data_IF_075483830025
#
_entry.id   IF_075483830025
#
_cell.length_a   1.000
_cell.length_b   1.000
_cell.length_c   1.000
_cell.angle_alpha   90.00
_cell.angle_beta   90.00
_cell.angle_gamma   90.00
#
_symmetry.space_group_name_H-M   'P 1'
#
loop_
_entity.id
_entity.type
_entity.pdbx_description
1 polymer ?
#
# COMPACT_ATOMS: atom_id res chain seq x y z
N UNK A 1 7.62 -2.95 -41.03
CA UNK A 1 6.16 -3.90 -41.17
C UNK A 1 5.26 -3.16 -40.43
N UNK A 2 4.19 -2.76 -41.52
CA UNK A 2 3.60 -1.74 -41.48
C UNK A 2 2.55 -2.36 -39.85
N UNK A 3 2.54 -1.37 -38.85
CA UNK A 3 1.64 -1.12 -37.85
C UNK A 3 0.80 -0.37 -37.71
N UNK A 4 -0.67 -0.75 -38.74
CA UNK A 4 -1.58 0.42 -38.48
C UNK A 4 -2.02 0.00 -37.08
N UNK A 5 -2.19 0.25 -36.16
CA UNK A 5 -2.67 0.68 -35.00
C UNK A 5 -4.32 1.20 -34.97
N UNK A 6 -5.18 0.01 -35.30
CA UNK A 6 -6.38 -0.12 -34.72
C UNK A 6 -7.33 -0.05 -33.64
N UNK A 7 -7.18 1.05 -33.11
CA UNK A 7 -7.69 1.22 -31.96
C UNK A 7 -9.13 0.80 -32.10
N UNK A 8 -9.69 0.20 -30.96
CA UNK A 8 -11.29 -0.56 -31.35
C UNK A 8 -11.78 -0.39 -30.09
N UNK A 9 -13.16 -0.20 -30.04
CA UNK A 9 -13.92 0.04 -29.00
C UNK A 9 -14.11 -0.99 -28.39
N UNK A 10 -13.99 -1.38 -26.97
CA UNK A 10 -14.71 -2.43 -26.29
C UNK A 10 -16.11 -2.13 -25.75
N UNK A 11 -17.25 -2.83 -25.82
CA UNK A 11 -18.50 -2.16 -25.96
C UNK A 11 -19.51 -3.21 -26.19
N UNK A 12 -20.53 -3.62 -25.63
CA UNK A 12 -21.61 -4.71 -25.72
C UNK A 12 -21.66 -5.30 -27.71
N UNK A 13 -21.88 -4.30 -28.12
CA UNK A 13 -21.49 -5.30 -30.06
C UNK A 13 -20.25 -5.80 -30.09
N UNK A 14 -19.29 -5.23 -29.79
CA UNK A 14 -17.67 -5.89 -29.96
C UNK A 14 -17.58 -7.27 -29.16
N UNK A 15 -18.70 -7.16 -28.10
CA UNK A 15 -18.15 -8.45 -26.74
C UNK A 15 -19.20 -9.09 -27.67
N UNK A 16 -20.47 -8.88 -28.13
CA UNK A 16 -21.44 -10.20 -29.27
C UNK A 16 -20.53 -10.65 -30.31
N UNK A 17 -19.95 -9.94 -31.06
CA UNK A 17 -18.89 -10.10 -32.10
C UNK A 17 -17.99 -11.56 -31.52
N UNK A 18 -17.34 -10.50 -30.81
CA UNK A 18 -16.00 -11.60 -30.70
C UNK A 18 -16.66 -12.58 -29.73
N UNK A 19 -17.69 -12.90 -29.40
CA UNK A 19 -18.42 -14.26 -28.69
C UNK A 19 -19.09 -15.37 -29.80
N UNK A 20 -19.33 -14.45 -30.67
CA UNK A 20 -20.33 -15.60 -31.75
C UNK A 20 -18.58 -16.52 -32.10
N UNK A 21 -17.74 -15.10 -33.01
CA UNK A 21 -16.53 -15.51 -33.49
C UNK A 21 -15.88 -16.43 -32.63
N UNK A 22 -15.53 -16.55 -31.47
CA UNK A 22 -14.76 -17.56 -30.64
C UNK A 22 -15.67 -18.57 -30.56
N UNK A 23 -16.91 -18.64 -30.49
CA UNK A 23 -18.14 -20.05 -30.14
C UNK A 23 -17.76 -20.31 -31.92
N UNK A 24 -17.80 -19.96 -32.75
CA UNK A 24 -17.78 -20.48 -34.25
C UNK A 24 -16.48 -21.08 -34.97
N UNK A 25 -15.32 -20.02 -35.14
CA UNK A 25 -14.16 -19.75 -35.68
C UNK A 25 -13.41 -19.64 -34.76
N UNK A 26 -12.94 -20.99 -33.77
CA UNK A 26 -11.61 -21.05 -32.57
C UNK A 26 -10.37 -21.12 -33.59
N UNK A 27 -10.27 -20.43 -34.47
CA UNK A 27 -9.05 -20.41 -35.15
C UNK A 27 -7.98 -19.25 -34.76
N UNK A 28 -6.84 -19.61 -34.58
CA UNK A 28 -6.09 -19.25 -34.26
C UNK A 28 -5.70 -17.36 -34.25
N UNK A 29 -6.24 -17.01 -35.38
CA UNK A 29 -6.22 -15.68 -36.27
C UNK A 29 -7.13 -14.88 -35.46
N UNK A 30 -8.18 -15.52 -35.54
CA UNK A 30 -9.24 -14.87 -34.57
C UNK A 30 -8.94 -14.55 -33.15
N UNK A 31 -8.36 -15.08 -32.38
CA UNK A 31 -8.16 -15.26 -30.78
C UNK A 31 -7.33 -14.44 -30.87
N UNK A 32 -5.97 -14.03 -32.28
CA UNK A 32 -4.87 -13.44 -31.99
C UNK A 32 -5.35 -11.98 -31.80
N UNK A 33 -6.36 -11.65 -33.24
CA UNK A 33 -6.86 -10.45 -33.31
C UNK A 33 -7.71 -10.06 -31.96
N UNK A 34 -8.42 -10.93 -31.36
CA UNK A 34 -9.55 -10.31 -30.02
C UNK A 34 -8.17 -9.77 -28.58
N UNK A 35 -7.12 -10.74 -28.95
CA UNK A 35 -6.47 -10.51 -27.40
C UNK A 35 -5.46 -9.46 -27.89
N UNK A 36 -5.26 -9.18 -29.15
CA UNK A 36 -4.51 -7.98 -29.80
C UNK A 36 -5.21 -6.54 -29.33
N UNK A 37 -6.74 -6.79 -28.95
CA UNK A 37 -7.58 -5.32 -29.10
C UNK A 37 -7.54 -5.22 -27.32
N UNK A 38 -7.53 -6.59 -26.56
CA UNK A 38 -7.45 -7.04 -25.04
C UNK A 38 -6.31 -6.39 -24.52
N UNK A 39 -5.49 -6.49 -25.34
CA UNK A 39 -3.80 -6.27 -24.82
C UNK A 39 -3.46 -4.72 -24.98
N UNK A 40 -4.46 -4.03 -25.37
CA UNK A 40 -3.92 -2.59 -25.99
C UNK A 40 -5.04 -1.50 -24.62
N UNK A 41 -3.95 -0.77 -23.90
CA UNK A 41 -4.23 0.35 -23.20
C UNK A 41 -5.19 1.42 -23.61
N UNK A 42 -4.74 1.51 -24.78
CA UNK A 42 -5.22 2.35 -25.98
C UNK A 42 -6.94 2.13 -25.79
N UNK A 43 -6.99 0.76 -26.59
CA UNK A 43 -8.71 0.36 -26.67
C UNK A 43 -9.21 0.29 -25.41
N UNK A 44 -8.48 0.20 -24.12
CA UNK A 44 -9.29 0.33 -22.99
C UNK A 44 -10.24 1.66 -22.78
N UNK A 45 -8.94 2.86 -23.18
CA UNK A 45 -9.05 3.96 -22.81
C UNK A 45 -9.94 4.77 -23.81
N UNK A 46 -9.96 4.04 -24.79
CA UNK A 46 -10.91 5.30 -25.84
C UNK A 46 -12.63 4.26 -25.34
N UNK A 47 -12.70 3.35 -24.79
CA UNK A 47 -13.98 2.49 -24.55
C UNK A 47 -14.89 3.37 -23.69
N UNK A 48 -14.54 3.87 -22.18
CA UNK A 48 -15.41 4.55 -21.83
C UNK A 48 -15.48 5.37 -21.59
N UNK A 49 -15.28 6.47 -22.62
CA UNK A 49 -14.97 7.98 -22.22
C UNK A 49 -16.46 8.45 -22.25
N UNK A 50 -16.60 9.24 -21.38
CA UNK A 50 -17.64 10.47 -20.79
C UNK A 50 -18.06 10.74 -22.00
N UNK A 51 -19.36 10.56 -22.12
CA UNK A 51 -20.48 10.99 -23.49
C UNK A 51 -21.34 12.21 -23.17
N UNK A 52 -21.40 12.47 -22.04
CA UNK A 52 -22.14 13.51 -21.34
C UNK A 52 -21.59 14.97 -22.15
N UNK A 53 -22.38 15.79 -22.20
CA UNK A 53 -22.02 17.07 -22.66
C UNK A 53 -20.19 17.35 -23.22
N UNK A 54 -19.93 16.10 -23.61
CA UNK A 54 -18.30 15.97 -24.31
C UNK A 54 -17.52 16.63 -23.55
N UNK A 55 -17.64 15.59 -22.10
CA UNK A 55 -16.81 16.04 -21.35
C UNK A 55 -15.52 15.18 -21.54
N UNK A 56 -15.26 14.02 -22.13
CA UNK A 56 -13.92 13.30 -22.48
C UNK A 56 -13.60 14.24 -23.20
N UNK A 57 -13.60 15.56 -24.09
CA UNK A 57 -12.76 16.82 -24.76
C UNK A 57 -12.16 17.04 -23.66
N UNK A 58 -12.62 17.05 -22.53
CA UNK A 58 -11.61 18.15 -20.98
C UNK A 58 -10.99 17.19 -20.43
N UNK A 59 -10.44 16.09 -20.66
CA UNK A 59 -9.53 15.57 -20.11
C UNK A 59 -8.12 16.70 -19.56
N UNK A 60 -7.90 16.17 -18.61
CA UNK A 60 -6.75 17.04 -18.29
C UNK A 60 -6.38 16.55 -16.67
N UNK A 61 -4.95 16.80 -16.23
CA UNK A 61 -4.62 16.89 -14.70
C UNK A 61 -5.71 16.85 -13.74
N UNK A 62 -6.38 17.27 -13.84
CA UNK A 62 -7.86 17.55 -12.86
C UNK A 62 -9.32 16.47 -13.29
N UNK A 63 -9.55 16.48 -14.91
CA UNK A 63 -10.48 15.48 -15.24
C UNK A 63 -9.71 14.48 -15.89
N UNK A 64 -10.59 12.98 -15.76
CA UNK A 64 -10.13 12.04 -16.45
C UNK A 64 -10.92 11.92 -17.83
N UNK A 65 -11.96 12.41 -17.75
CA UNK A 65 -13.03 12.24 -18.76
C UNK A 65 -13.64 10.90 -19.40
N UNK A 66 -13.77 9.90 -18.10
CA UNK A 66 -14.12 8.97 -18.16
C UNK A 66 -15.78 8.35 -17.75
N UNK A 67 -16.07 7.23 -18.21
CA UNK A 67 -17.45 7.05 -16.90
C UNK A 67 -17.01 5.58 -16.69
N UNK A 68 -16.55 5.65 -15.28
CA UNK A 68 -16.09 4.71 -14.63
C UNK A 68 -17.81 3.55 -13.66
N UNK A 69 -18.95 4.23 -14.37
CA UNK A 69 -19.87 3.30 -13.98
C UNK A 69 -19.96 2.75 -15.32
N UNK A 70 -19.89 2.84 -16.08
CA UNK A 70 -19.89 2.05 -17.27
C UNK A 70 -18.58 1.55 -17.58
N UNK A 71 -17.71 1.63 -17.29
CA UNK A 71 -16.57 0.82 -16.68
C UNK A 71 -16.67 -0.46 -16.15
N UNK A 72 -17.51 -0.48 -14.93
CA UNK A 72 -17.65 -1.03 -13.81
C UNK A 72 -19.15 -2.48 -14.45
N UNK A 73 -20.27 -1.67 -14.78
CA UNK A 73 -21.36 -2.18 -15.48
C UNK A 73 -20.25 -3.40 -17.05
N UNK A 74 -19.82 -2.94 -17.41
CA UNK A 74 -19.07 -3.67 -18.44
C UNK A 74 -18.58 -5.13 -17.82
N UNK A 75 -17.30 -4.59 -16.99
CA UNK A 75 -17.05 -5.79 -16.29
C UNK A 75 -17.60 -6.75 -15.17
N UNK A 76 -18.81 -6.16 -14.56
CA UNK A 76 -19.91 -7.01 -14.17
C UNK A 76 -20.79 -8.05 -15.13
N UNK A 77 -20.86 -7.03 -16.40
CA UNK A 77 -21.25 -8.40 -17.40
C UNK A 77 -20.66 -9.40 -18.08
N UNK A 78 -19.19 -8.99 -18.07
CA UNK A 78 -17.60 -10.10 -18.63
C UNK A 78 -17.97 -11.12 -17.54
N UNK A 79 -18.60 -10.91 -16.39
CA UNK A 79 -18.60 -12.23 -15.06
C UNK A 79 -19.26 -13.27 -15.74
N UNK A 80 -20.44 -12.82 -16.38
CA UNK A 80 -21.40 -13.99 -15.99
C UNK A 80 -20.83 -15.21 -17.07
N UNK A 81 -21.62 -16.45 -16.50
CA UNK A 81 -20.60 -17.68 -17.90
C UNK A 81 -20.85 -17.52 -19.15
N UNK A 82 -21.55 -17.06 -19.62
CA UNK A 82 -21.49 -16.74 -21.11
C UNK A 82 -20.14 -16.16 -21.83
N UNK A 83 -19.77 -15.32 -21.14
CA UNK A 83 -18.76 -14.95 -21.48
C UNK A 83 -17.12 -15.48 -21.26
N UNK A 84 -17.43 -16.69 -20.38
CA UNK A 84 -16.03 -17.15 -19.87
C UNK A 84 -14.74 -17.32 -20.56
N UNK A 85 -14.58 -17.39 -22.27
CA UNK A 85 -13.88 -17.73 -22.87
C UNK A 85 -13.36 -16.39 -23.42
N UNK A 86 -14.20 -14.86 -23.18
CA UNK A 86 -13.63 -14.06 -23.16
C UNK A 86 -13.06 -13.78 -22.31
N UNK A 87 -13.03 -13.48 -20.99
CA UNK A 87 -13.34 -13.28 -19.63
C UNK A 87 -11.74 -14.25 -19.25
N UNK A 88 -11.31 -14.84 -19.90
CA UNK A 88 -10.22 -15.49 -19.86
C UNK A 88 -9.33 -15.24 -20.40
N UNK A 89 -9.55 -14.49 -22.30
CA UNK A 89 -8.92 -13.85 -22.57
C UNK A 89 -8.42 -12.59 -21.99
N UNK A 90 -9.23 -11.88 -21.39
CA UNK A 90 -9.36 -10.58 -21.12
C UNK A 90 -8.23 -10.75 -20.15
N UNK A 91 -8.17 -12.07 -19.22
CA UNK A 91 -7.29 -12.18 -17.43
C UNK A 91 -5.57 -12.28 -18.54
N UNK A 92 -5.65 -13.18 -19.78
CA UNK A 92 -4.56 -13.50 -20.02
C UNK A 92 -3.94 -12.38 -20.67
N UNK A 93 -4.77 -11.34 -21.00
CA UNK A 93 -4.15 -10.27 -21.38
C UNK A 93 -3.76 -9.30 -20.63
N UNK A 94 -4.43 -9.40 -19.22
CA UNK A 94 -3.91 -8.33 -18.50
C UNK A 94 -2.80 -9.33 -17.86
N UNK A 95 -2.73 -9.74 -17.10
CA UNK A 95 -1.40 -10.49 -17.06
C UNK A 95 0.20 -10.69 -17.98
N UNK A 96 0.04 -11.26 -18.92
CA UNK A 96 0.66 -11.15 -19.81
C UNK A 96 0.89 -10.02 -20.51
N UNK A 97 0.34 -9.02 -20.92
CA UNK A 97 0.54 -7.97 -22.14
C UNK A 97 0.46 -6.51 -21.19
N UNK A 98 -1.31 -6.53 -20.95
CA UNK A 98 -1.35 -5.29 -20.42
C UNK A 98 -0.64 -4.46 -19.33
N UNK A 99 -0.75 -5.26 -18.07
CA UNK A 99 -0.16 -4.95 -16.71
C UNK A 99 1.34 -4.58 -16.79
N UNK A 100 2.20 -5.89 -17.83
CA UNK A 100 3.65 -5.31 -17.26
C UNK A 100 3.95 -4.46 -18.61
N UNK A 101 3.23 -3.84 -19.62
CA UNK A 101 3.49 -2.98 -20.36
C UNK A 101 3.22 -1.67 -20.33
N UNK A 102 2.44 -1.44 -19.35
CA UNK A 102 2.45 0.11 -18.80
C UNK A 102 3.17 0.67 -18.72
N UNK A 103 3.34 1.82 -19.34
CA UNK A 103 4.86 3.18 -19.11
C UNK A 103 4.63 3.37 -18.09
N UNK A 104 6.21 4.38 -17.46
CA UNK A 104 6.55 4.86 -16.35
C UNK A 104 5.82 6.41 -16.63
N UNK A 105 5.73 6.58 -18.07
CA UNK A 105 5.72 8.17 -18.43
C UNK A 105 4.67 7.60 -19.89
N UNK A 106 3.70 7.66 -19.50
CA UNK A 106 2.09 7.79 -20.52
C UNK A 106 2.99 8.96 -21.32
N UNK A 107 2.44 8.56 -22.64
CA UNK A 107 2.67 9.60 -23.84
C UNK A 107 1.63 11.31 -23.34
N UNK A 108 0.87 10.99 -22.97
CA UNK A 108 -0.26 11.97 -22.75
C UNK A 108 -1.26 11.40 -21.48
N UNK A 109 -1.90 12.80 -21.03
CA UNK A 109 -3.01 12.73 -19.67
C UNK A 109 -4.10 11.70 -20.46
N UNK A 110 -4.54 11.24 -21.07
CA UNK A 110 -5.12 10.39 -22.29
C UNK A 110 -4.69 8.85 -21.99
N UNK A 111 -4.19 8.85 -21.87
CA UNK A 111 -3.00 6.99 -21.85
C UNK A 111 -3.10 6.95 -20.28
N UNK A 112 -3.40 7.95 -19.46
CA UNK A 112 -3.41 7.23 -17.90
C UNK A 112 -4.86 6.64 -17.45
N UNK A 113 -5.66 6.79 -18.22
CA UNK A 113 -6.91 6.54 -18.21
C UNK A 113 -6.90 5.12 -17.17
N UNK A 114 -6.02 4.28 -18.05
CA UNK A 114 -6.32 2.69 -17.53
C UNK A 114 -5.69 2.86 -16.16
N UNK A 115 -5.12 3.09 -15.58
CA UNK A 115 -4.66 3.45 -14.16
C UNK A 115 -6.09 3.83 -13.67
N UNK A 116 -7.32 3.68 -13.97
CA UNK A 116 -8.29 4.34 -13.07
C UNK A 116 -9.52 3.21 -13.95
N UNK A 117 -9.63 2.56 -15.01
CA UNK A 117 -10.28 1.56 -15.48
C UNK A 117 -9.56 0.15 -15.17
N UNK A 118 -8.56 -0.19 -14.96
CA UNK A 118 -8.04 -1.89 -14.31
C UNK A 118 -8.22 -1.97 -13.06
N UNK A 119 -8.49 -1.59 -12.07
CA UNK A 119 -8.77 -1.50 -10.68
C UNK A 119 -10.55 -1.63 -10.45
N UNK A 120 -11.19 -1.36 -11.75
CA UNK A 120 -12.63 -1.88 -11.56
C UNK A 120 -12.99 -3.31 -11.54
N UNK A 121 -11.93 -4.17 -12.71
CA UNK A 121 -11.83 -5.32 -13.01
C UNK A 121 -12.07 -6.20 -11.40
N UNK A 122 -13.15 -6.98 -11.59
CA UNK A 122 -13.47 -7.66 -10.40
C UNK A 122 -12.51 -8.46 -9.62
N UNK A 123 -12.24 -9.22 -10.68
CA UNK A 123 -11.06 -10.90 -10.39
C UNK A 123 -10.21 -10.21 -9.52
N UNK A 124 -9.34 -8.77 -9.74
CA UNK A 124 -8.21 -8.65 -9.06
C UNK A 124 -8.74 -8.05 -7.67
N UNK A 125 -9.90 -8.47 -7.15
CA UNK A 125 -10.49 -8.74 -5.68
C UNK A 125 -10.04 -10.02 -5.20
N UNK A 126 -10.41 -10.99 -6.26
CA UNK A 126 -9.81 -12.41 -5.73
C UNK A 126 -8.43 -12.72 -5.70
N UNK A 127 -8.47 -13.37 -4.10
CA UNK A 127 -7.12 -13.46 -3.48
C UNK A 127 -6.28 -14.57 -4.69
N UNK A 128 -6.82 -15.42 -5.53
CA UNK A 128 -6.16 -16.09 -6.27
C UNK A 128 -5.71 -15.36 -7.25
N UNK A 129 -5.51 -13.89 -7.93
CA UNK A 129 -4.69 -13.47 -8.51
C UNK A 129 -4.21 -11.68 -8.23
N UNK A 130 -3.76 -11.80 -6.78
CA UNK A 130 -3.44 -11.26 -6.16
C UNK A 130 -1.62 -11.38 -6.88
N UNK A 131 -1.20 -12.36 -6.84
CA UNK A 131 -0.02 -12.19 -7.15
C UNK A 131 0.21 -12.37 -9.02
N UNK A 132 -0.53 -12.51 -9.75
CA UNK A 132 -0.63 -12.07 -10.84
C UNK A 132 -0.99 -11.34 -12.16
N UNK A 133 -2.43 -10.33 -10.79
CA UNK A 133 -2.85 -8.91 -11.64
C UNK A 133 -2.71 -7.47 -10.13
N UNK A 134 -3.13 -7.90 -9.17
CA UNK A 134 -3.37 -6.96 -8.35
C UNK A 134 -1.97 -6.38 -7.97
N UNK A 135 -0.75 -7.33 -7.47
CA UNK A 135 0.30 -6.99 -7.00
C UNK A 135 1.02 -5.93 -8.10
N UNK A 136 1.26 -7.07 -9.38
CA UNK A 136 1.96 -6.22 -10.56
C UNK A 136 1.43 -5.18 -10.42
N UNK A 137 -0.29 -4.71 -10.68
CA UNK A 137 -0.83 -3.49 -11.19
C UNK A 137 -0.24 -2.23 -9.97
N UNK A 138 -0.26 -2.80 -8.78
CA UNK A 138 0.55 -1.95 -7.91
C UNK A 138 1.93 -1.70 -7.93
N UNK A 139 2.81 -2.69 -8.77
CA UNK A 139 4.00 -1.83 -8.78
C UNK A 139 4.20 -1.06 -10.44
N UNK A 140 3.16 -1.38 -10.89
CA UNK A 140 3.22 -0.62 -12.35
C UNK A 140 2.61 0.87 -12.17
N UNK A 141 1.86 1.23 -10.74
CA UNK A 141 1.31 2.43 -10.30
C UNK A 141 2.40 2.87 -9.57
N UNK A 142 3.63 2.71 -9.18
CA UNK A 142 4.06 2.80 -8.63
C UNK A 142 5.63 3.24 -9.06
N UNK A 143 5.76 2.61 -10.20
CA UNK A 143 6.78 3.16 -11.67
C UNK A 143 6.57 4.39 -11.85
N UNK A 144 5.16 4.95 -11.89
CA UNK A 144 4.90 5.54 -12.27
C UNK A 144 5.75 7.46 -12.07
N UNK A 145 6.04 8.10 -13.41
CA UNK A 145 6.90 8.91 -13.00
C UNK A 145 6.36 10.34 -12.42
N UNK A 146 6.89 11.47 -11.73
CA UNK A 146 6.13 11.91 -10.67
C UNK A 146 5.58 12.68 -11.37
N UNK A 147 4.96 13.35 -12.41
CA UNK A 147 4.37 14.03 -12.87
C UNK A 147 3.15 12.96 -13.31
N UNK A 148 2.84 11.77 -13.94
CA UNK A 148 1.78 11.26 -14.27
C UNK A 148 1.56 10.64 -12.64
N UNK A 149 1.74 10.38 -12.00
CA UNK A 149 1.62 10.09 -10.04
C UNK A 149 1.21 11.27 -9.88
N UNK A 150 1.58 12.36 -9.82
CA UNK A 150 0.88 13.15 -9.69
C UNK A 150 -1.12 13.53 -10.03
N UNK A 151 -1.36 13.32 -11.36
CA UNK A 151 -2.17 13.03 -11.99
C UNK A 151 -3.03 12.23 -11.75
N UNK A 152 -2.28 10.74 -11.35
CA UNK A 152 -3.24 9.83 -10.51
C UNK A 152 -3.45 10.27 -9.16
N UNK A 153 -2.94 10.59 -8.64
CA UNK A 153 -3.50 11.25 -7.28
C UNK A 153 -4.35 12.01 -7.20
N UNK A 154 -4.73 13.32 -8.16
CA UNK A 154 -5.48 14.28 -8.16
C UNK A 154 -6.66 13.84 -8.75
N UNK A 155 -6.57 12.80 -9.45
CA UNK A 155 -7.99 11.59 -10.24
C UNK A 155 -8.20 11.02 -8.93
N UNK A 156 -7.66 10.22 -7.84
CA UNK A 156 -7.85 9.77 -6.70
C UNK A 156 -9.01 10.43 -5.67
N UNK A 157 -8.19 12.42 -6.01
CA UNK A 157 -9.20 12.70 -4.95
C UNK A 157 -10.22 13.45 -5.59
N UNK A 158 -10.69 12.84 -6.56
CA UNK A 158 -12.47 13.29 -7.40
C UNK A 158 -13.05 12.08 -7.50
N UNK A 159 -12.22 10.51 -7.45
CA UNK A 159 -13.25 9.56 -7.93
C UNK A 159 -14.85 9.57 -6.38
N UNK A 160 -15.64 8.76 -6.75
CA UNK A 160 -16.49 9.01 -5.89
C UNK A 160 -16.17 7.79 -4.76
N UNK A 161 -16.68 8.17 -3.21
CA UNK A 161 -16.02 7.56 -2.39
C UNK A 161 -15.95 5.68 -2.36
N UNK A 162 -16.83 5.06 -2.88
CA UNK A 162 -17.32 3.79 -3.24
C UNK A 162 -16.12 3.21 -3.86
N UNK A 163 -15.67 3.95 -5.24
CA UNK A 163 -14.82 3.21 -5.80
C UNK A 163 -13.47 3.44 -5.30
N UNK A 164 -12.91 4.75 -4.21
CA UNK A 164 -11.99 4.56 -3.11
C UNK A 164 -11.77 3.71 -2.29
N UNK A 165 -13.20 3.47 -1.31
CA UNK A 165 -12.88 2.29 -0.53
C UNK A 165 -12.77 0.78 -1.17
N UNK A 166 -12.89 0.84 -2.45
CA UNK A 166 -13.08 -0.85 -3.13
C UNK A 166 -11.38 -0.96 -3.10
N UNK A 167 -10.59 0.29 -3.79
CA UNK A 167 -9.49 0.50 -4.17
C UNK A 167 -8.53 0.26 -2.73
N UNK A 168 -8.86 0.62 -2.04
CA UNK A 168 -8.66 0.97 -0.31
C UNK A 168 -8.20 -0.83 -0.05
N UNK A 169 -9.96 -1.72 0.37
CA UNK A 169 -9.84 -2.64 0.85
C UNK A 169 -9.81 -4.30 -0.31
N UNK A 170 -9.12 -3.63 -1.85
CA UNK A 170 -8.16 -4.11 -2.49
C UNK A 170 -6.19 -4.61 -1.94
N UNK A 171 -6.06 -3.34 -1.12
CA UNK A 171 -4.72 -3.41 -1.22
C UNK A 171 -4.52 -3.78 0.09
N UNK A 172 -5.47 -3.70 1.02
CA UNK A 172 -5.60 -4.42 2.34
C UNK A 172 -5.69 -5.91 2.38
N UNK A 173 -6.54 -6.26 1.46
CA UNK A 173 -6.83 -7.79 1.23
C UNK A 173 -5.55 -8.44 1.13
N UNK A 174 -4.70 -7.74 -0.35
CA UNK A 174 -3.86 -7.94 -0.84
C UNK A 174 -2.62 -8.27 0.37
N UNK A 175 -2.77 -7.51 1.36
CA UNK A 175 -1.56 -7.30 2.46
C UNK A 175 -1.41 -8.65 3.26
N UNK A 176 -3.12 -8.18 3.71
CA UNK A 176 -3.21 -9.53 4.52
C UNK A 176 -3.43 -11.03 3.78
N UNK A 177 -3.36 -11.16 2.35
CA UNK A 177 -2.84 -12.22 1.42
C UNK A 177 -1.84 -12.94 1.86
N UNK A 178 -0.59 -11.50 1.42
CA UNK A 178 0.92 -11.81 1.51
C UNK A 178 1.26 -12.74 3.32
N UNK A 179 0.47 -11.82 4.01
CA UNK A 179 1.39 -12.04 5.65
C UNK A 179 0.62 -13.54 5.56
N UNK A 180 -0.37 -13.83 5.41
CA UNK A 180 -1.02 -14.87 5.55
C UNK A 180 -0.53 -16.43 5.02
N UNK A 181 0.10 -15.95 3.77
CA UNK A 181 1.67 -16.66 3.06
C UNK A 181 2.51 -16.55 3.36
N UNK A 182 2.95 -15.75 4.39
CA UNK A 182 4.41 -15.50 4.15
C UNK A 182 5.59 -16.96 4.26
N UNK A 183 5.00 -17.83 4.88
CA UNK A 183 5.87 -19.08 5.09
C UNK A 183 6.14 -19.97 3.71
N UNK A 184 4.73 -19.49 2.78
CA UNK A 184 4.68 -19.86 1.46
C UNK A 184 5.99 -19.66 0.20
N UNK A 185 6.76 -18.70 0.62
CA UNK A 185 7.16 -18.10 -0.15
C UNK A 185 8.84 -18.48 -0.43
N UNK A 186 9.58 -19.42 -1.15
CA UNK A 186 10.28 -19.90 -1.19
C UNK A 186 11.98 -19.13 -1.04
N UNK A 187 11.27 -17.61 -2.02
CA UNK A 187 12.56 -16.54 -2.04
C UNK A 187 11.86 -15.60 -1.38
N UNK A 188 12.09 -14.88 -0.01
CA UNK A 188 12.11 -14.54 0.88
C UNK A 188 12.28 -12.56 0.24
N UNK A 189 12.78 -11.94 -1.04
CA UNK A 189 13.05 -10.87 -1.50
C UNK A 189 11.52 -10.90 -2.55
N UNK A 190 11.10 -11.96 -3.08
CA UNK A 190 9.87 -11.70 -4.10
C UNK A 190 8.91 -11.25 -2.78
N UNK A 191 8.71 -11.88 -1.81
CA UNK A 191 7.41 -11.68 -0.65
C UNK A 191 7.68 -10.01 0.05
N UNK A 192 8.82 -9.75 0.22
CA UNK A 192 9.50 -7.85 0.48
C UNK A 192 8.88 -7.39 -0.65
N UNK A 193 9.49 -7.28 -1.97
CA UNK A 193 8.58 -7.03 -2.70
C UNK A 193 7.52 -6.74 -3.27
N UNK A 194 6.48 -7.66 -3.01
CA UNK A 194 5.30 -7.98 -3.00
C UNK A 194 4.83 -7.29 -1.89
N UNK A 195 4.84 -7.48 -0.38
CA UNK A 195 4.27 -6.56 0.88
C UNK A 195 4.42 -5.32 0.48
N UNK A 196 5.98 -4.55 0.26
CA UNK A 196 6.41 -3.26 -0.05
C UNK A 196 5.35 -2.72 -1.22
N UNK A 197 5.18 -3.31 -2.18
CA UNK A 197 4.12 -3.02 -3.23
C UNK A 197 2.50 -2.42 -2.97
N UNK A 198 2.39 -3.96 -1.91
CA UNK A 198 0.95 -3.24 -1.39
C UNK A 198 0.66 -1.93 -0.55
N UNK A 199 1.95 -2.23 0.46
CA UNK A 199 1.77 -1.34 1.50
C UNK A 199 1.78 0.53 0.77
N UNK A 200 2.92 0.37 0.18
CA UNK A 200 3.42 1.89 -0.31
C UNK A 200 2.63 2.30 -1.33
N UNK A 201 1.66 1.61 -2.24
CA UNK A 201 -0.13 1.77 -2.51
C UNK A 201 -0.95 2.04 -1.66
N UNK A 202 -1.16 1.51 -0.87
CA UNK A 202 -1.61 1.86 0.92
C UNK A 202 -1.62 3.03 1.03
N UNK A 203 -0.24 3.54 1.56
CA UNK A 203 0.37 4.75 1.57
C UNK A 203 -0.46 5.73 0.67
N UNK A 204 0.02 5.68 -0.40
CA UNK A 204 -0.01 6.85 -1.61
C UNK A 204 -1.84 6.84 -1.49
N UNK A 205 -2.64 5.94 -0.98
CA UNK A 205 -4.15 6.10 -1.02
C UNK A 205 -4.26 7.10 0.10
N UNK A 206 -3.73 6.47 1.38
CA UNK A 206 -3.64 7.37 2.56
C UNK A 206 -3.02 8.81 2.57
N UNK A 207 -2.32 9.13 1.37
CA UNK A 207 -1.70 10.70 1.53
C UNK A 207 -2.98 11.60 0.66
N UNK A 208 -3.58 10.51 -0.17
CA UNK A 208 -5.00 11.17 -1.25
C UNK A 208 -6.38 11.47 0.27
N UNK A 209 -6.32 10.04 0.71
CA UNK A 209 -7.29 10.42 1.75
C UNK A 209 -7.35 11.71 2.73
N UNK A 210 -6.13 12.10 2.96
CA UNK A 210 -5.32 13.18 3.76
C UNK A 210 -5.99 14.66 3.20
N UNK A 211 -6.21 14.55 2.37
CA UNK A 211 -6.52 15.84 1.39
C UNK A 211 -8.25 15.96 1.48
N UNK A 212 -9.02 15.13 1.02
CA UNK A 212 -10.24 14.88 0.71
C UNK A 212 -11.32 13.96 1.52
N UNK A 213 -10.57 13.54 2.22
CA UNK A 213 -11.62 12.54 3.21
C UNK A 213 -12.01 11.68 2.41
N UNK A 214 -12.18 10.87 1.53
CA UNK A 214 -13.22 9.84 1.36
C UNK A 214 -13.51 8.77 1.76
N UNK A 215 -13.00 8.44 2.89
CA UNK A 215 -13.72 7.72 3.72
C UNK A 215 -12.77 8.15 5.28
N UNK A 216 -13.83 7.83 6.19
CA UNK A 216 -12.81 7.18 7.54
C UNK A 216 -11.47 6.77 7.85
N UNK A 217 -10.61 7.60 8.60
CA UNK A 217 -9.08 7.02 9.37
C UNK A 217 -9.44 5.64 9.19
N UNK A 218 -10.13 4.48 9.99
CA UNK A 218 -9.94 3.35 9.98
C UNK A 218 -10.61 2.40 9.34
N UNK A 219 -11.10 3.21 8.04
CA UNK A 219 -11.19 2.20 6.92
C UNK A 219 -9.46 1.77 6.62
N UNK A 220 -8.83 2.45 7.02
CA UNK A 220 -7.45 1.90 6.17
C UNK A 220 -6.90 0.79 7.30
N UNK A 221 -7.43 0.86 9.09
CA UNK A 221 -7.27 -0.31 9.89
C UNK A 221 -6.97 -2.04 9.10
N UNK A 222 -5.96 -2.56 9.40
CA UNK A 222 -5.87 -4.68 9.42
C UNK A 222 -5.96 -5.16 10.62
N UNK A 223 -6.90 -5.07 11.45
CA UNK A 223 -6.93 -6.00 12.97
C UNK A 223 -6.21 -7.03 12.77
N UNK A 224 -6.39 -7.88 11.83
CA UNK A 224 -5.74 -8.99 11.43
C UNK A 224 -4.10 -9.21 11.95
N UNK A 225 -3.15 -7.92 11.33
CA UNK A 225 -1.99 -7.73 11.61
C UNK A 225 -1.64 -8.13 12.73
N UNK A 226 -2.42 -7.97 14.21
CA UNK A 226 -2.04 -7.63 15.38
C UNK A 226 -1.85 -9.62 16.20
N UNK A 227 -2.66 -10.39 14.61
CA UNK A 227 -2.47 -11.95 15.19
C UNK A 227 -1.69 -12.25 14.12
N UNK A 228 -1.08 -11.94 13.32
CA UNK A 228 -0.34 -12.74 12.20
C UNK A 228 1.17 -12.43 12.23
N UNK A 229 1.73 -10.95 12.96
CA UNK A 229 3.04 -10.65 12.81
C UNK A 229 2.92 -9.86 14.64
N UNK A 230 4.13 -10.40 15.07
CA UNK A 230 4.88 -9.87 16.50
C UNK A 230 5.35 -7.97 16.16
N UNK A 231 4.48 -7.62 16.84
CA UNK A 231 4.36 -5.72 16.61
C UNK A 231 5.74 -5.35 17.54
N UNK A 232 5.63 -6.11 18.31
CA UNK A 232 6.78 -6.08 19.23
C UNK A 232 7.73 -6.03 18.88
N UNK A 233 8.43 -7.04 18.03
CA UNK A 233 9.48 -7.60 17.26
C UNK A 233 9.46 -6.63 16.07
N UNK A 234 8.56 -6.58 15.20
CA UNK A 234 8.32 -5.37 13.57
C UNK A 234 9.03 -3.87 14.27
N UNK A 235 8.39 -3.50 15.74
CA UNK A 235 8.79 -1.99 15.90
C UNK A 235 10.55 -1.98 16.59
N UNK A 236 11.15 -3.34 17.34
CA UNK A 236 12.62 -3.27 17.12
C UNK A 236 13.08 -3.12 15.94
N UNK A 237 13.24 -3.84 15.16
CA UNK A 237 13.65 -4.15 13.84
C UNK A 237 13.13 -2.65 13.18
N UNK A 238 12.18 -2.38 13.20
CA UNK A 238 11.88 -0.69 12.57
C UNK A 238 12.79 -0.06 13.17
N UNK A 239 12.93 0.22 14.35
CA UNK A 239 13.55 1.47 15.64
C UNK A 239 15.36 1.29 14.94
N UNK A 240 16.00 0.10 15.09
CA UNK A 240 17.45 -0.59 14.27
C UNK A 240 17.30 0.19 13.18
N UNK A 241 16.53 0.00 12.40
CA UNK A 241 16.65 0.10 10.72
C UNK A 241 16.45 1.58 10.89
N UNK A 242 16.01 2.79 11.36
CA UNK A 242 16.11 3.69 11.77
C UNK A 242 17.50 4.27 12.47
N UNK A 243 17.77 3.51 13.01
CA UNK A 243 19.42 4.00 13.73
C UNK A 243 20.43 3.85 12.83
N UNK A 244 20.50 3.43 11.39
CA UNK A 244 21.56 3.22 10.51
C UNK A 244 22.13 2.05 11.50
N UNK A 245 21.91 1.02 12.32
CA UNK A 245 22.69 0.29 12.95
C UNK A 245 22.31 -1.08 11.75
N UNK A 246 23.12 -1.03 10.99
CA UNK A 246 23.35 -2.05 9.87
C UNK A 246 23.83 -3.37 10.94
N UNK A 247 22.86 -4.19 11.39
CA UNK A 247 23.04 -5.65 11.74
C UNK A 247 23.65 -6.64 10.56
N UNK A 248 24.81 -7.00 11.36
CA UNK A 248 25.64 -8.08 9.71
C UNK A 248 24.89 -8.44 8.59
N UNK A 249 25.78 -8.63 7.55
CA UNK A 249 25.23 -9.16 6.04
C UNK A 249 24.67 -10.50 6.65
N UNK A 250 23.18 -10.53 6.60
CA UNK A 250 22.11 -11.57 6.22
C UNK A 250 21.02 -11.42 5.74
N UNK A 251 20.40 -12.09 4.83
CA UNK A 251 19.20 -11.87 4.30
C UNK A 251 18.19 -11.30 4.65
N UNK A 252 18.39 -11.37 5.72
CA UNK A 252 16.87 -9.79 6.36
C UNK A 252 17.12 -8.52 6.38
N UNK A 253 18.13 -8.00 5.86
CA UNK A 253 18.25 -6.33 5.72
C UNK A 253 17.44 -5.86 5.21
N UNK A 254 16.93 -6.25 4.15
CA UNK A 254 15.60 -5.70 3.18
C UNK A 254 14.14 -6.53 3.76
N UNK A 255 14.09 -6.92 4.96
CA UNK A 255 12.60 -7.27 5.49
C UNK A 255 11.98 -5.85 5.52
N UNK A 256 10.63 -5.94 4.95
CA UNK A 256 9.41 -4.25 4.95
C UNK A 256 8.84 -4.95 6.60
N UNK A 257 9.47 -3.16 7.40
CA UNK A 257 8.67 -3.43 8.98
C UNK A 257 7.08 -2.98 8.79
N UNK A 258 6.20 -3.28 8.86
CA UNK A 258 5.04 -2.93 8.95
C UNK A 258 4.90 -1.47 9.86
N UNK A 259 5.49 -1.57 10.80
CA UNK A 259 5.93 -0.04 12.17
C UNK A 259 5.99 1.12 11.03
N UNK A 260 6.87 1.01 9.45
CA UNK A 260 6.63 2.27 8.56
C UNK A 260 5.68 2.31 8.46
N UNK A 261 4.40 1.72 8.36
CA UNK A 261 3.04 2.59 8.14
C UNK A 261 2.00 2.63 8.86
N UNK A 262 1.98 3.39 9.75
CA UNK A 262 1.26 3.27 11.40
C UNK A 262 0.02 3.57 11.02
N UNK A 263 -0.74 3.87 9.69
CA UNK A 263 -1.68 3.88 9.23
C UNK A 263 -2.32 2.78 9.09
N UNK A 264 -2.29 1.83 9.56
CA UNK A 264 -2.76 0.37 8.93
C UNK A 264 -3.04 -0.26 10.65
N UNK A 265 -2.33 0.33 11.67
CA UNK A 265 -2.59 0.00 13.37
C UNK A 265 -3.68 0.61 13.74
N UNK A 266 -4.82 -0.54 14.09
CA UNK A 266 -5.86 -0.25 15.10
C UNK A 266 -5.37 0.33 16.16
N UNK A 267 -6.26 0.66 16.91
CA UNK A 267 -5.66 1.16 18.31
C UNK A 267 -4.61 0.19 19.34
N UNK A 268 -5.25 -0.95 19.18
CA UNK A 268 -4.83 -1.75 19.92
C UNK A 268 -3.26 -2.06 19.70
N UNK A 269 -3.21 -2.21 18.61
CA UNK A 269 -1.87 -2.12 17.98
C UNK A 269 -0.52 -1.23 18.05
N UNK A 270 -1.62 0.49 18.07
CA UNK A 270 -0.71 1.62 18.06
C UNK A 270 -0.55 1.56 20.16
N UNK A 271 -1.29 1.00 20.82
CA UNK A 271 -0.71 0.77 22.21
C UNK A 271 0.42 -0.06 22.71
N UNK A 272 0.09 -1.13 21.68
CA UNK A 272 1.46 -2.34 22.53
C UNK A 272 2.26 -1.80 21.85
N UNK A 273 2.68 -0.47 20.42
CA UNK A 273 3.85 -0.26 20.12
C UNK A 273 4.35 0.87 20.51
N UNK A 274 3.03 1.31 21.19
CA UNK A 274 3.57 2.70 22.41
C UNK A 274 4.38 2.13 23.84
N UNK A 275 3.36 0.89 23.75
CA UNK A 275 4.33 0.29 24.83
C UNK A 275 5.75 0.09 24.82
N UNK A 276 5.91 -0.94 23.75
CA UNK A 276 7.25 -1.08 23.55
C UNK A 276 8.23 -0.04 23.21
N UNK A 277 7.69 1.02 22.81
CA UNK A 277 8.99 1.88 22.52
C UNK A 277 9.03 2.96 24.04
N UNK A 278 8.04 2.91 24.82
CA UNK A 278 8.40 3.10 26.79
C UNK A 278 9.35 2.46 27.29
N UNK A 279 9.12 1.45 26.87
CA UNK A 279 9.53 0.45 27.58
C UNK A 279 11.57 0.36 27.23
N UNK A 280 11.43 0.16 25.28
CA UNK A 280 12.75 0.46 24.52
C UNK A 280 13.43 1.69 25.84
N UNK A 281 12.85 3.12 25.27
CA UNK A 281 13.15 4.13 25.78
C UNK A 281 14.18 3.88 27.71
N UNK A 282 13.20 3.28 28.33
CA UNK A 282 13.53 3.50 29.39
C UNK A 282 14.87 2.56 29.59
N UNK A 283 14.90 1.17 28.81
CA UNK A 283 16.28 0.54 29.23
C UNK A 283 17.46 1.46 28.76
N UNK A 284 16.97 2.05 27.68
CA UNK A 284 18.47 3.01 26.98
C UNK A 284 18.76 3.99 27.68
N UNK A 285 18.16 4.41 28.54
CA UNK A 285 18.12 5.96 29.77
C UNK A 285 18.72 4.55 31.14
N UNK A 286 18.28 3.40 30.73
CA UNK A 286 18.74 2.55 32.08
C UNK A 286 20.14 2.40 31.86
N UNK A 287 20.30 1.86 30.61
CA UNK A 287 22.08 1.59 30.24
C UNK A 287 22.86 2.55 29.79
N UNK A 288 22.16 3.66 29.69
CA UNK A 288 23.26 5.46 29.27
C UNK A 288 23.46 5.82 30.61
N UNK A 289 22.55 5.11 31.77
CA UNK A 289 23.35 5.61 33.34
C UNK A 289 24.19 4.74 34.24
N UNK A 290 24.19 3.22 33.62
CA UNK A 290 24.85 2.59 34.02
C UNK A 290 26.10 1.94 32.94
N UNK A 291 26.11 2.49 31.93
CA UNK A 291 27.38 2.93 30.86
C UNK A 291 28.34 4.21 31.58
N UNK A 292 27.15 4.95 32.11
CA UNK A 292 28.31 6.15 32.55
C UNK A 292 28.60 5.97 34.28
N UNK A 293 28.15 5.24 35.09
CA UNK A 293 28.32 4.51 36.21
C UNK A 293 30.06 4.16 35.74
N UNK A 294 29.82 2.96 34.79
CA UNK A 294 30.88 2.38 34.63
C UNK A 294 32.23 2.92 34.40
N UNK A 295 32.27 4.34 33.06
CA UNK A 295 32.85 5.23 33.27
C UNK A 295 33.58 5.96 34.30
N UNK A 296 32.40 6.14 34.92
CA UNK A 296 33.35 7.06 36.62
C UNK A 296 33.66 6.46 37.26
N UNK A 297 33.75 4.80 37.49
CA UNK A 297 33.97 3.86 37.88
C UNK A 297 35.98 4.13 37.67
N UNK A 298 35.68 3.76 36.36
CA UNK A 298 37.49 3.88 35.59
C UNK A 298 38.08 4.93 35.99
N UNK A 299 37.14 6.08 35.49
CA UNK A 299 37.77 7.37 35.59
C UNK A 299 38.17 7.72 36.86
N UNK A 300 37.98 7.43 38.09
CA UNK A 300 38.43 7.39 39.45
C UNK A 300 37.53 8.65 40.16
N UNK A 301 35.96 8.76 39.66
CA UNK A 301 35.15 9.95 40.17
C UNK A 301 33.70 8.88 40.54
N UNK A 302 33.93 8.10 41.94
CA UNK A 302 32.87 7.69 42.21
C UNK A 302 31.39 8.03 42.89
N UNK A 303 31.86 9.50 43.35
CA UNK A 303 30.65 10.54 43.73
C UNK A 303 29.66 10.68 42.83
N UNK A 304 29.86 11.01 41.62
CA UNK A 304 29.41 11.31 40.66
C UNK A 304 28.29 9.94 39.95
N UNK A 305 28.05 8.74 40.28
CA UNK A 305 27.28 8.07 39.99
C UNK A 305 26.21 8.02 40.18
N UNK A 306 25.13 8.25 38.55
CA UNK A 306 23.93 8.39 38.55
C UNK A 306 23.43 7.17 39.25
N UNK A 307 22.05 7.24 39.58
CA UNK A 307 20.92 6.32 39.36
C UNK A 307 20.26 6.12 38.21
N UNK A 308 20.15 4.54 38.22
CA UNK A 308 19.61 4.11 37.04
C UNK A 308 18.15 3.91 36.95
N UNK A 309 17.75 4.44 37.86
CA UNK A 309 15.68 4.84 38.83
C UNK A 309 15.52 6.15 38.72
N UNK A 310 14.89 6.80 38.07
CA UNK A 310 14.00 8.43 38.47
C UNK A 310 13.53 8.22 39.97
N UNK A 311 14.40 8.76 40.88
CA UNK A 311 13.86 8.62 42.74
C UNK A 311 13.61 9.97 42.74
N UNK A 312 12.04 9.86 43.06
CA UNK A 312 11.35 10.97 43.28
C UNK A 312 10.95 10.73 45.05
N UNK A 313 10.98 11.72 45.99
CA UNK A 313 11.27 11.90 47.39
C UNK A 313 9.90 12.80 47.24
N UNK A 314 8.86 12.38 47.83
CA UNK A 314 7.39 12.79 48.01
C UNK A 314 7.15 12.19 49.74
N UNK A 315 6.49 13.61 50.18
CA UNK A 315 5.66 12.95 51.37
C UNK A 315 4.36 12.67 51.26
N UNK A 316 3.95 11.29 51.95
CA UNK A 316 2.44 11.44 51.76
C UNK A 316 0.97 12.46 51.74
N UNK A 317 1.59 13.57 52.57
CA UNK A 317 0.65 14.34 52.90
C UNK A 317 0.75 15.44 52.15
N UNK A 318 1.96 15.59 51.02
CA UNK A 318 1.91 16.41 50.34
C UNK A 318 1.95 15.98 48.41
N UNK A 319 1.85 14.98 48.46
CA UNK A 319 1.95 13.99 47.44
C UNK A 319 2.48 14.95 45.63
N UNK A 320 1.20 15.57 45.68
CA UNK A 320 1.13 16.29 44.34
C UNK A 320 2.08 17.26 44.47
N UNK A 321 2.16 18.37 45.57
CA UNK A 321 3.43 19.23 45.13
C UNK A 321 4.49 18.83 45.44
N UNK A 322 4.84 18.18 46.32
CA UNK A 322 6.19 17.11 46.69
C UNK A 322 6.79 16.91 44.72
N UNK A 323 5.69 16.04 44.45
CA UNK A 323 6.30 15.17 42.73
C UNK A 323 6.09 16.26 41.77
N UNK A 324 5.56 17.14 41.79
CA UNK A 324 5.74 18.49 40.78
C UNK A 324 6.99 18.88 40.69
N UNK A 325 7.36 19.50 41.82
CA UNK A 325 8.37 19.77 42.58
C UNK A 325 9.69 18.83 41.78
N UNK A 326 9.79 17.46 42.11
CA UNK A 326 10.77 16.78 41.78
C UNK A 326 11.06 16.46 40.70
N UNK A 327 9.91 16.34 39.99
CA UNK A 327 10.27 16.09 38.41
C UNK A 327 10.66 17.44 37.53
N UNK A 328 10.41 18.59 38.31
CA UNK A 328 10.44 20.17 37.91
C UNK A 328 12.55 19.78 37.48
N UNK A 329 13.08 19.49 38.28
CA UNK A 329 13.86 19.03 38.46
C UNK A 329 15.48 17.88 38.07
N UNK A 330 14.37 17.05 37.24
CA UNK A 330 15.03 15.96 36.46
C UNK A 330 14.99 16.54 35.20
N UNK A 331 16.13 15.95 34.51
CA UNK A 331 16.79 16.37 33.06
C UNK A 331 15.66 15.83 32.08
N UNK A 332 15.17 15.73 30.89
CA UNK A 332 14.42 14.78 30.12
C UNK A 332 15.16 13.03 29.76
N UNK A 333 16.41 12.80 30.25
CA UNK A 333 16.96 11.81 30.28
C UNK A 333 16.53 10.84 31.49
N UNK A 334 16.09 11.55 32.34
CA UNK A 334 16.20 10.94 33.95
C UNK A 334 14.59 10.86 33.66
N UNK A 335 13.73 11.47 33.28
CA UNK A 335 12.25 11.37 32.78
C UNK A 335 11.95 10.14 32.35
N UNK A 336 12.59 9.98 31.71
CA UNK A 336 12.70 8.27 30.79
C UNK A 336 12.52 7.19 32.22
N UNK A 337 13.45 7.39 32.76
CA UNK A 337 13.92 5.96 33.45
C UNK A 337 12.63 5.36 34.71
N UNK A 338 13.05 4.11 34.95
CA UNK A 338 11.84 3.78 35.76
C UNK A 338 11.71 4.63 36.79
N UNK A 339 10.32 4.93 37.46
CA UNK A 339 9.82 5.98 38.46
C UNK A 339 10.37 4.87 40.01
N UNK A 340 10.77 5.38 40.96
CA UNK A 340 11.12 4.33 42.19
C UNK A 340 10.43 5.18 43.11
#
# INVERSE_FOLDING_TARGET
>A
MNQAHYTSLINDETIAVWRQKLSEHNNANTINGVVQILSSAACWNGSFLEKKIDEHFKTSPKIPGIDLNSTRVLFEKLMNSQHSMILEQILNSFESCLIPQLSSSPPDVEAMRIYLILPEFPLLQDSKYYISLTIPLAMAILRLDTNPSKVLDNWWSQVCPKYFMKLVNLYKGAVLYLLRGRKTFLIPMLFNNYITAALKLLEKLYKVNLKVKHVEYDAFYIPEISSLVDIQEDYLMWFLHQAGMKTRPSIIQDAVTLCSYPFIFDAQAKTKMLQTDAELQMQVAVNGANLQNVFMLLTLEPLLARSPFLVLHVRRNNLVGDALRELSIHSDIDLKKPLK
#
